data_IF_073931606577
#
_entry.id   IF_073931606577
#
_cell.length_a   1.000
_cell.length_b   1.000
_cell.length_c   1.000
_cell.angle_alpha   90.00
_cell.angle_beta   90.00
_cell.angle_gamma   90.00
#
_symmetry.space_group_name_H-M   'P 1'
#
loop_
_entity.id
_entity.type
_entity.pdbx_description
1 polymer ?
#
# COMPACT_ATOMS: atom_id res chain seq x y z
N UNK A 1 -11.33 0.73 17.26
CA UNK A 1 -11.68 1.18 15.27
C UNK A 1 -12.63 2.30 15.08
N UNK A 2 -14.11 1.54 15.75
CA UNK A 2 -15.05 2.47 15.24
C UNK A 2 -15.50 4.09 15.88
N UNK A 3 -14.37 4.56 16.48
CA UNK A 3 -14.44 6.16 16.76
C UNK A 3 -13.36 7.01 15.42
N UNK A 4 -12.88 6.10 14.72
CA UNK A 4 -11.89 6.18 13.88
C UNK A 4 -12.23 7.04 12.44
N UNK A 5 -12.21 8.32 11.34
CA UNK A 5 -12.84 9.31 11.16
C UNK A 5 -11.35 8.27 9.51
N UNK A 6 -12.38 7.68 8.85
CA UNK A 6 -11.15 7.58 7.72
C UNK A 6 -11.38 9.04 6.66
N UNK A 7 -10.43 9.04 5.96
CA UNK A 7 -10.33 10.65 5.26
C UNK A 7 -9.49 10.56 4.44
N UNK A 8 -9.61 10.90 2.88
CA UNK A 8 -8.87 11.22 2.02
C UNK A 8 -7.74 11.87 2.51
N UNK A 9 -6.38 11.78 2.02
CA UNK A 9 -5.05 12.78 1.78
C UNK A 9 -4.75 12.98 0.09
N UNK A 10 -5.14 14.41 0.03
CA UNK A 10 -4.79 14.76 -1.08
C UNK A 10 -3.73 15.98 -1.62
N UNK A 11 -3.47 15.81 -2.76
CA UNK A 11 -2.72 17.36 -2.71
C UNK A 11 -3.22 18.36 -2.41
N UNK A 12 -4.55 18.35 -2.22
CA UNK A 12 -5.46 19.59 -1.51
C UNK A 12 -5.12 19.60 -0.09
N UNK A 13 -4.78 18.63 0.28
CA UNK A 13 -4.94 18.52 1.87
C UNK A 13 -3.87 19.61 2.72
N UNK A 14 -3.60 20.22 3.89
CA UNK A 14 -2.93 20.87 4.17
C UNK A 14 -1.21 20.52 4.28
N UNK A 15 -0.26 21.13 4.26
CA UNK A 15 0.49 20.71 3.77
C UNK A 15 1.41 20.27 4.83
N UNK A 16 1.02 20.96 6.55
CA UNK A 16 1.27 20.17 7.83
C UNK A 16 1.38 18.58 7.13
N UNK A 17 0.34 18.62 7.11
CA UNK A 17 -0.83 16.85 6.54
C UNK A 17 0.41 16.17 5.53
N UNK A 18 0.23 16.97 4.80
CA UNK A 18 1.79 15.97 3.55
C UNK A 18 3.02 15.88 4.16
N UNK A 19 3.58 17.01 5.01
CA UNK A 19 4.79 16.78 5.72
C UNK A 19 5.03 15.47 6.54
N UNK A 20 3.54 15.22 7.60
CA UNK A 20 3.57 13.86 8.27
C UNK A 20 3.67 12.67 7.23
N UNK A 21 2.77 12.44 6.06
CA UNK A 21 2.97 11.51 5.55
C UNK A 21 4.65 11.29 5.20
N UNK A 22 5.42 12.18 4.43
CA UNK A 22 6.76 12.22 4.24
C UNK A 22 7.66 11.68 5.53
N UNK A 23 7.31 12.18 6.64
CA UNK A 23 7.90 11.64 7.93
C UNK A 23 7.00 10.16 8.23
N UNK A 24 6.44 9.88 8.18
CA UNK A 24 5.44 8.77 8.16
C UNK A 24 5.68 7.48 7.65
N UNK A 25 6.37 7.72 6.23
CA UNK A 25 6.05 6.99 5.36
C UNK A 25 7.43 5.51 5.20
N UNK A 26 7.07 4.23 6.04
CA UNK A 26 7.63 3.22 6.67
C UNK A 26 8.06 2.28 5.54
N UNK A 27 7.30 2.61 4.61
CA UNK A 27 7.62 0.95 3.89
C UNK A 27 8.12 1.26 2.19
N UNK A 28 7.53 2.66 1.49
CA UNK A 28 9.11 3.35 0.94
C UNK A 28 9.17 4.89 0.78
N UNK A 29 10.34 4.97 1.30
CA UNK A 29 10.82 6.77 1.48
C UNK A 29 10.26 7.11 0.06
N UNK A 30 10.20 8.43 0.77
CA UNK A 30 9.40 9.69 0.04
C UNK A 30 10.73 10.21 -0.23
N UNK A 31 11.42 10.63 -1.20
CA UNK A 31 12.46 11.42 -1.64
C UNK A 31 12.20 12.55 -1.76
N UNK A 32 11.35 13.29 -2.24
CA UNK A 32 10.94 15.07 -2.51
C UNK A 32 9.57 14.89 -2.55
N UNK A 33 8.87 16.28 -2.81
CA UNK A 33 7.58 16.66 -3.10
C UNK A 33 7.19 16.75 -4.58
N UNK A 34 8.04 16.04 -5.76
CA UNK A 34 7.72 15.18 -6.67
C UNK A 34 7.60 14.08 -6.69
N UNK A 35 7.81 13.47 -5.42
CA UNK A 35 7.66 11.86 -5.48
C UNK A 35 6.37 12.19 -4.96
N UNK A 36 6.12 12.77 -3.39
CA UNK A 36 4.84 13.44 -3.02
C UNK A 36 3.68 13.50 -4.17
N UNK A 37 3.66 14.42 -4.59
CA UNK A 37 3.27 15.01 -5.51
C UNK A 37 2.46 13.74 -6.29
N UNK A 38 3.18 12.77 -7.07
CA UNK A 38 3.25 11.54 -8.27
C UNK A 38 2.01 10.26 -6.82
N UNK A 39 2.66 10.51 -5.88
CA UNK A 39 1.66 9.51 -5.27
C UNK A 39 -0.22 10.15 -4.38
N UNK A 40 0.07 11.21 -4.73
CA UNK A 40 -1.28 11.62 -4.39
C UNK A 40 -1.87 12.24 -5.98
N UNK A 41 -1.38 12.02 -6.92
CA UNK A 41 -2.01 12.06 -8.51
C UNK A 41 -3.04 11.97 -8.65
N UNK A 42 -3.98 12.01 -10.16
CA UNK A 42 -5.15 11.58 -10.01
C UNK A 42 -5.53 9.93 -10.10
N UNK A 43 -4.48 9.27 -10.41
CA UNK A 43 -4.39 7.83 -10.59
C UNK A 43 -3.95 7.28 -9.29
N UNK A 44 -3.50 8.33 -8.07
CA UNK A 44 -3.50 7.20 -6.82
C UNK A 44 -4.59 7.73 -5.52
N UNK A 45 -4.52 7.48 -4.81
CA UNK A 45 -5.18 7.48 -3.74
C UNK A 45 -4.64 7.57 -2.08
N UNK A 46 -4.54 8.80 -1.22
CA UNK A 46 -4.23 8.33 0.10
C UNK A 46 -5.58 8.27 0.96
N UNK A 47 -5.70 7.26 2.09
CA UNK A 47 -6.29 7.51 3.11
C UNK A 47 -5.75 7.48 4.01
N UNK A 48 -5.81 7.39 5.29
CA UNK A 48 -6.05 7.98 6.87
C UNK A 48 -6.91 7.79 7.89
N UNK A 49 -6.33 6.90 8.53
CA UNK A 49 -7.37 6.54 9.91
C UNK A 49 -7.10 7.71 11.15
N UNK A 50 -8.32 9.03 11.47
CA UNK A 50 -8.06 9.88 12.61
C UNK A 50 -8.61 9.87 13.79
N UNK A 51 -8.21 10.27 14.98
CA UNK A 51 -8.68 9.93 16.30
C UNK A 51 -9.84 11.94 16.36
N UNK A 52 -10.77 11.54 16.48
CA UNK A 52 -11.49 13.05 17.02
C UNK A 52 -10.46 13.93 18.25
N UNK A 53 -9.86 13.53 18.71
CA UNK A 53 -8.66 13.94 19.50
C UNK A 53 -7.31 14.49 19.01
N UNK A 54 -7.05 14.13 17.88
CA UNK A 54 -6.11 14.10 17.39
C UNK A 54 -6.45 13.93 15.63
N UNK A 55 -6.89 15.24 15.70
CA UNK A 55 -7.66 15.42 14.08
C UNK A 55 -6.50 15.81 13.16
N UNK A 56 -5.42 16.31 12.94
CA UNK A 56 -4.43 16.69 11.85
C UNK A 56 -3.17 15.45 12.33
N UNK A 57 -3.36 14.69 12.98
CA UNK A 57 -2.30 13.09 12.98
C UNK A 57 -3.44 11.75 12.66
N UNK A 58 -2.61 11.40 11.41
CA UNK A 58 -2.95 10.22 11.01
C UNK A 58 -2.51 9.44 11.69
N UNK A 59 -3.37 8.14 12.82
CA UNK A 59 -2.98 7.37 13.14
C UNK A 59 -2.18 5.79 12.41
N UNK A 60 -3.41 5.82 11.33
CA UNK A 60 -2.15 5.02 9.97
C UNK A 60 -2.72 5.71 8.91
N UNK A 61 -2.10 5.58 7.81
CA UNK A 61 -2.46 6.05 6.02
C UNK A 61 -1.83 4.74 5.77
N UNK A 62 -2.41 4.52 4.35
CA UNK A 62 -2.40 4.06 3.02
C UNK A 62 -2.10 4.44 2.07
N UNK A 63 -1.23 4.32 0.84
CA UNK A 63 -1.10 4.36 -0.05
C UNK A 63 -2.09 3.37 -1.13
N UNK A 64 -2.74 3.89 -2.26
CA UNK A 64 -3.31 2.93 -2.91
C UNK A 64 -3.25 3.43 -4.85
N UNK A 65 -1.96 2.33 -5.98
CA UNK A 65 -2.79 2.99 -6.90
C UNK A 65 -3.64 2.12 -7.56
N UNK A 66 -4.44 3.17 -8.78
CA UNK A 66 -5.70 2.75 -9.68
C UNK A 66 -5.11 2.17 -10.79
N UNK A 67 -5.12 0.77 -11.33
CA UNK A 67 -4.44 0.47 -12.91
C UNK A 67 -5.19 -0.45 -13.17
N UNK A 68 -4.86 -0.35 -14.64
CA UNK A 68 -5.82 -1.41 -15.54
C UNK A 68 -5.25 -3.00 -15.40
N UNK A 69 -4.80 -3.29 -14.78
CA UNK A 69 -4.14 -4.78 -14.50
C UNK A 69 -3.32 -4.49 -13.25
N UNK A 70 -3.11 -5.94 -13.00
CA UNK A 70 -2.22 -6.52 -11.19
C UNK A 70 -1.04 -6.07 -11.41
N UNK A 71 -0.41 -5.17 -11.00
CA UNK A 71 0.82 -4.44 -10.77
C UNK A 71 1.88 -5.85 -9.85
N UNK A 72 3.17 -6.11 -10.34
CA UNK A 72 3.90 -7.30 -9.98
C UNK A 72 4.85 -6.44 -9.30
N UNK A 73 5.09 -5.51 -10.14
CA UNK A 73 6.08 -4.71 -9.31
C UNK A 73 5.92 -3.16 -8.46
N UNK A 74 6.39 -2.85 -7.76
CA UNK A 74 6.73 -1.47 -7.00
C UNK A 74 7.04 -0.48 -8.32
N UNK A 75 8.17 -0.93 -8.84
CA UNK A 75 8.52 0.04 -9.74
C UNK A 75 8.52 1.12 -10.23
N UNK A 76 6.90 0.59 -11.39
CA UNK A 76 6.50 1.46 -11.96
C UNK A 76 5.35 2.34 -11.33
N UNK A 77 5.23 2.06 -10.49
CA UNK A 77 4.11 3.20 -9.27
C UNK A 77 5.34 3.84 -8.42
N UNK A 78 6.57 3.89 -8.01
CA UNK A 78 6.58 5.09 -7.62
C UNK A 78 7.80 5.44 -8.72
N UNK A 79 8.06 5.38 -10.21
CA UNK A 79 8.23 6.25 -11.18
C UNK A 79 7.31 7.15 -11.18
N UNK A 80 8.08 8.55 -10.74
CA UNK A 80 7.62 10.08 -11.24
C UNK A 80 7.54 10.46 -12.20
N UNK A 81 8.18 10.41 -13.27
CA UNK A 81 8.62 10.59 -14.87
C UNK A 81 7.29 9.86 -15.70
N UNK A 82 6.51 8.60 -15.13
CA UNK A 82 5.33 8.04 -15.62
C UNK A 82 3.98 8.60 -15.44
N UNK A 83 3.48 9.04 -16.51
CA UNK A 83 2.61 9.76 -16.66
C UNK A 83 1.25 8.65 -16.12
N UNK A 84 0.50 10.04 -15.59
CA UNK A 84 -0.73 9.31 -14.66
C UNK A 84 -1.98 8.26 -15.48
N UNK A 85 -2.01 7.07 -15.05
CA UNK A 85 -3.01 6.03 -15.75
C UNK A 85 -4.48 7.03 -15.51
N UNK A 86 -5.36 6.55 -16.88
CA UNK A 86 -6.56 7.03 -17.24
C UNK A 86 -7.49 5.88 -16.05
N UNK A 87 -7.87 6.49 -15.10
CA UNK A 87 -8.84 6.09 -13.91
C UNK A 87 -10.40 5.60 -14.65
N UNK A 88 -10.14 5.92 -15.57
CA UNK A 88 -11.48 5.04 -16.09
C UNK A 88 -11.74 4.04 -16.99
N UNK A 89 -10.09 4.01 -17.14
CA UNK A 89 -9.47 2.25 -17.27
C UNK A 89 -9.55 1.42 -16.08
N UNK A 90 -9.36 2.25 -15.00
CA UNK A 90 -9.19 1.23 -13.94
C UNK A 90 -9.54 -0.35 -13.61
N UNK A 91 -9.37 -0.89 -13.49
CA UNK A 91 -10.14 -2.24 -13.12
C UNK A 91 -9.86 -2.88 -11.61
N UNK A 92 -8.00 -2.95 -11.00
CA UNK A 92 -7.62 -3.02 -10.23
C UNK A 92 -6.71 -1.87 -9.29
N UNK A 93 -7.28 -1.96 -8.13
CA UNK A 93 -6.82 -0.93 -7.02
C UNK A 93 -5.64 -1.86 -5.83
N UNK A 94 -4.46 -1.37 -6.38
CA UNK A 94 -3.41 -1.85 -5.41
C UNK A 94 -2.64 -1.27 -4.11
N UNK A 95 -2.51 -1.32 -3.13
CA UNK A 95 -2.40 -0.84 -1.94
C UNK A 95 -0.57 -1.19 -1.66
N UNK A 96 0.04 -0.29 -1.73
CA UNK A 96 1.30 -0.87 -1.97
C UNK A 96 2.01 -0.05 -1.07
N UNK A 97 1.32 0.97 0.06
CA UNK A 97 1.91 1.12 1.44
C UNK A 97 0.88 1.17 1.95
N UNK A 98 1.11 0.72 3.88
CA UNK A 98 0.70 0.93 5.09
C UNK A 98 1.30 1.14 6.09
N UNK A 99 1.25 2.58 6.43
CA UNK A 99 2.03 2.62 7.33
C UNK A 99 1.56 3.32 8.57
N UNK A 100 1.66 2.76 9.61
CA UNK A 100 1.28 3.05 10.90
C UNK A 100 2.51 4.05 11.81
N UNK A 101 1.86 4.95 11.87
CA UNK A 101 2.80 6.59 12.33
C UNK A 101 3.08 6.72 13.91
N UNK A 102 2.35 5.99 14.70
CA UNK A 102 2.53 5.60 16.50
C UNK A 102 2.82 4.37 16.72
N UNK A 103 4.21 4.69 17.37
CA UNK A 103 4.79 3.04 17.91
C UNK A 103 4.19 2.43 18.86
N UNK A 104 3.10 3.27 19.76
CA UNK A 104 2.26 2.51 20.65
C UNK A 104 1.12 1.85 20.13
N UNK A 105 1.12 1.63 18.55
CA UNK A 105 -0.21 0.87 17.86
C UNK A 105 0.30 -0.18 17.74
N UNK A 106 2.14 -0.45 17.61
CA UNK A 106 2.59 -1.56 17.35
C UNK A 106 1.50 -2.82 17.43
N UNK A 107 1.07 -3.64 16.56
CA UNK A 107 0.31 -5.29 17.27
C UNK A 107 -1.00 -5.09 17.11
N UNK A 108 -1.09 -3.54 16.85
CA UNK A 108 -2.99 -3.45 16.53
C UNK A 108 -3.21 -3.28 15.41
N UNK A 109 -4.26 -4.39 14.98
CA UNK A 109 -4.70 -4.60 13.57
C UNK A 109 -5.45 -3.58 12.82
N UNK A 110 -5.21 -2.54 12.63
CA UNK A 110 -5.52 -1.49 12.36
C UNK A 110 -5.51 -1.55 10.86
N UNK A 111 -4.43 -2.19 10.40
CA UNK A 111 -4.27 -1.92 8.84
C UNK A 111 -5.66 -2.87 7.62
N UNK A 112 -5.78 -3.84 8.30
CA UNK A 112 -6.79 -4.38 7.74
C UNK A 112 -7.70 -3.77 8.05
N UNK A 113 -8.51 -3.43 8.84
CA UNK A 113 -9.90 -2.21 8.79
C UNK A 113 -9.62 -1.33 8.23
N UNK A 114 -8.36 -0.91 8.21
CA UNK A 114 -8.71 0.68 6.62
C UNK A 114 -8.74 0.29 5.44
N UNK A 115 -7.48 -1.01 5.05
CA UNK A 115 -7.70 -1.40 3.92
C UNK A 115 -9.63 -2.03 3.79
N UNK A 116 -10.00 -2.77 4.47
CA UNK A 116 -11.73 -3.05 4.17
C UNK A 116 -12.16 -1.77 4.01
N UNK A 117 -12.70 -0.62 4.98
CA UNK A 117 -13.18 0.67 4.51
C UNK A 117 -12.52 1.18 3.23
N UNK A 118 -11.46 1.29 3.28
CA UNK A 118 -11.01 2.05 1.44
C UNK A 118 -11.57 0.78 0.59
N UNK A 119 -11.42 -0.03 0.56
CA UNK A 119 -12.16 -0.85 -0.60
C UNK A 119 -13.43 -0.94 -0.82
N UNK A 120 -14.56 -0.22 0.56
CA UNK A 120 -15.61 0.00 -0.03
C UNK A 120 -16.03 1.33 -0.19
N UNK A 121 -14.93 2.40 0.03
CA UNK A 121 -15.00 3.64 -0.17
C UNK A 121 -14.58 3.89 -2.34
N UNK A 122 -13.77 3.01 -2.48
CA UNK A 122 -13.33 2.59 -3.63
C UNK A 122 -13.95 2.12 -4.44
N UNK A 123 -14.98 1.19 -4.24
CA UNK A 123 -16.36 0.53 -4.85
C UNK A 123 -16.97 1.41 -5.12
N UNK A 124 -17.16 2.55 -4.13
CA UNK A 124 -18.55 3.51 -4.58
C UNK A 124 -17.48 4.82 -5.87
N UNK A 125 -16.83 4.97 -5.24
CA UNK A 125 -15.65 5.97 -5.98
C UNK A 125 -15.83 5.55 -7.59
N UNK A 126 -15.08 4.09 -7.52
CA UNK A 126 -14.93 3.50 -8.92
C UNK A 126 -15.79 1.75 -9.02
N UNK A 127 -17.01 2.10 -9.70
CA UNK A 127 -17.50 0.91 -9.82
C UNK A 127 -17.21 -0.30 -10.87
N UNK A 128 -16.17 0.33 -11.47
CA UNK A 128 -15.41 -0.43 -12.33
C UNK A 128 -14.45 -1.46 -11.86
N UNK A 129 -14.07 -1.16 -10.84
CA UNK A 129 -12.83 -1.90 -9.91
C UNK A 129 -13.83 -3.16 -9.54
N UNK A 130 -12.63 -4.49 -10.17
CA UNK A 130 -12.86 -5.62 -9.72
C UNK A 130 -12.08 -6.47 -8.96
N UNK A 131 -10.79 -5.94 -9.06
CA UNK A 131 -9.92 -6.66 -8.04
C UNK A 131 -9.11 -5.24 -7.18
N UNK A 132 -8.45 -6.15 -6.30
CA UNK A 132 -8.04 -5.36 -4.77
C UNK A 132 -6.72 -6.15 -4.55
N UNK A 133 -5.43 -5.60 -4.19
CA UNK A 133 -4.45 -6.69 -4.22
C UNK A 133 -3.30 -5.65 -2.99
N UNK A 134 -2.61 -6.11 -2.35
CA UNK A 134 -1.57 -5.43 -1.55
C UNK A 134 -0.31 -5.92 -2.45
N UNK A 135 0.13 -5.01 -2.62
CA UNK A 135 1.92 -5.46 -2.29
C UNK A 135 2.95 -4.62 -1.74
N UNK A 136 3.21 -5.93 -0.91
CA UNK A 136 4.03 -5.86 0.67
C UNK A 136 5.09 -6.37 -0.17
N UNK A 137 6.59 -5.60 0.55
CA UNK A 137 7.86 -6.07 1.01
C UNK A 137 7.58 -7.42 1.72
N UNK A 138 8.44 -8.13 1.84
CA UNK A 138 8.61 -9.49 2.87
C UNK A 138 10.00 -8.85 3.35
N UNK A 139 9.91 -8.78 4.49
CA UNK A 139 11.26 -8.11 5.38
C UNK A 139 12.11 -9.76 5.47
N UNK A 140 13.47 -9.85 5.22
CA UNK A 140 14.15 -11.17 5.50
C UNK A 140 13.86 -11.79 4.07
N UNK A 141 13.14 -12.01 2.88
CA UNK A 141 13.28 -12.71 2.42
C UNK A 141 14.59 -13.73 1.45
N UNK A 142 15.31 -12.25 1.15
CA UNK A 142 16.28 -12.27 0.56
C UNK A 142 17.35 -13.20 1.42
N UNK A 143 17.54 -12.82 2.67
CA UNK A 143 18.26 -13.51 3.75
C UNK A 143 18.17 -15.04 4.13
N UNK A 144 16.66 -15.11 3.87
CA UNK A 144 16.42 -16.63 4.11
C UNK A 144 16.17 -16.99 2.88
N UNK A 145 16.53 -17.00 1.79
CA UNK A 145 16.70 -17.16 0.40
C UNK A 145 17.54 -17.78 0.30
N UNK A 146 18.70 -16.68 0.34
CA UNK A 146 20.08 -17.08 0.51
C UNK A 146 20.74 -18.38 1.31
N UNK A 147 19.53 -18.91 2.62
CA UNK A 147 20.59 -19.11 3.30
C UNK A 147 20.06 -20.97 3.32
N UNK A 148 18.42 -20.83 2.43
CA UNK A 148 17.77 -22.03 2.03
C UNK A 148 18.03 -22.28 0.46
N UNK A 149 18.55 -21.95 -0.58
CA UNK A 149 18.73 -21.97 -1.82
C UNK A 149 19.46 -23.39 -2.22
N UNK A 150 20.24 -23.97 -1.21
CA UNK A 150 20.88 -25.69 -1.69
C UNK A 150 19.53 -26.46 -1.28
N UNK A 151 19.01 -26.20 -0.12
CA UNK A 151 17.55 -27.13 0.09
C UNK A 151 16.67 -26.99 -0.60
N UNK A 152 16.47 -26.24 -1.39
CA UNK A 152 15.83 -25.79 -1.98
C UNK A 152 15.57 -26.32 -3.48
N UNK A 153 17.18 -26.12 -4.04
CA UNK A 153 17.59 -27.05 -5.31
C UNK A 153 17.38 -28.30 -5.07
N UNK A 154 17.89 -29.29 -4.00
CA UNK A 154 17.74 -30.33 -3.79
C UNK A 154 16.74 -31.07 -3.30
N UNK A 155 15.38 -29.98 -3.32
CA UNK A 155 14.31 -30.27 -3.60
C UNK A 155 13.44 -30.46 -5.00
N UNK A 156 14.19 -29.37 -5.78
CA UNK A 156 13.83 -29.62 -7.15
C UNK A 156 14.35 -30.66 -7.76
N UNK A 157 15.58 -31.03 -7.52
CA UNK A 157 15.95 -32.00 -7.94
C UNK A 157 15.76 -33.60 -7.61
N UNK A 158 14.86 -33.48 -6.79
CA UNK A 158 14.34 -34.84 -6.85
C UNK A 158 12.37 -34.79 -7.06
N UNK A 159 12.78 -33.53 -7.64
CA UNK A 159 11.11 -33.52 -8.24
C UNK A 159 10.11 -33.07 -7.44
N UNK A 160 10.38 -32.29 -6.23
CA UNK A 160 9.48 -31.60 -5.47
C UNK A 160 8.64 -30.76 -6.22
N UNK A 161 7.50 -30.15 -5.99
CA UNK A 161 6.73 -29.48 -6.80
C UNK A 161 6.92 -28.34 -5.25
N UNK A 162 7.94 -27.28 -5.29
CA UNK A 162 7.71 -26.22 -4.28
C UNK A 162 6.20 -25.57 -4.32
N UNK A 163 5.85 -26.11 -5.43
CA UNK A 163 4.45 -24.23 -5.39
C UNK A 163 3.39 -25.45 -4.71
N UNK A 164 3.43 -26.90 -4.91
CA UNK A 164 1.91 -27.37 -4.47
C UNK A 164 2.09 -27.77 -2.67
N UNK A 165 3.28 -27.55 -2.39
CA UNK A 165 3.66 -27.30 -0.91
C UNK A 165 2.62 -26.26 0.20
N UNK A 166 2.79 -25.35 -0.89
CA UNK A 166 1.84 -24.09 -0.02
C UNK A 166 0.27 -23.95 -0.28
N UNK A 167 -0.13 -25.00 -0.83
CA UNK A 167 -1.73 -25.20 -0.68
C UNK A 167 -2.16 -26.06 -0.15
N UNK A 168 -2.12 -26.22 0.98
CA UNK A 168 -2.07 -26.77 2.53
C UNK A 168 -2.53 -26.00 3.56
#
# INVERSE_FOLDING_TARGET
VGFLDLRRISWDSPASLIEKLIKYEAVHDIRSWADVKNRLDSDRRCYGFFHPRLPDEPLIFVEVALVDDMADSITPLLDEAAAPADIHKATTAVFYSISNTQTGLRGVSFGDSLIKRVVETLKEEFPKLKQFATLSPIPGFRGWLTRNMGVMLDKLDEGYDVVSGWRK
#
